data_IF_546333371264
#
_entry.id   IF_546333371264
#
_cell.length_a   1.000
_cell.length_b   1.000
_cell.length_c   1.000
_cell.angle_alpha   90.00
_cell.angle_beta   90.00
_cell.angle_gamma   90.00
#
_symmetry.space_group_name_H-M   'P 1'
#
loop_
_entity.id
_entity.type
_entity.pdbx_description
1 polymer ?
#
# COMPACT_ATOMS: atom_id res chain seq x y z
N UNK A 1 -0.45 52.06 52.63
CA UNK A 1 -0.12 51.08 52.73
C UNK A 1 1.09 50.05 51.53
N UNK A 2 1.70 49.70 52.54
CA UNK A 2 2.64 48.22 52.13
C UNK A 2 2.31 47.04 52.08
N UNK A 3 2.26 46.33 50.77
CA UNK A 3 1.76 44.94 50.87
C UNK A 3 2.91 44.03 51.74
N UNK A 4 1.74 43.12 52.13
CA UNK A 4 1.90 42.02 53.03
C UNK A 4 3.19 41.14 52.35
N UNK A 5 4.45 40.63 53.58
CA UNK A 5 5.33 40.19 54.01
C UNK A 5 5.31 38.63 53.53
N UNK A 6 5.81 37.88 52.43
CA UNK A 6 5.93 36.78 52.17
C UNK A 6 7.32 36.09 53.25
N UNK A 7 6.84 34.97 54.70
CA UNK A 7 7.85 34.23 54.98
C UNK A 7 7.93 32.87 54.29
N UNK A 8 9.27 32.19 54.29
CA UNK A 8 9.75 31.22 53.45
C UNK A 8 9.81 30.11 54.82
N UNK A 9 8.59 28.99 54.29
CA UNK A 9 8.63 27.78 54.47
C UNK A 9 9.49 26.84 53.69
N UNK A 10 10.52 26.60 53.88
CA UNK A 10 11.19 25.26 53.94
C UNK A 10 10.08 24.30 53.81
N UNK A 11 10.55 23.31 53.05
CA UNK A 11 9.94 22.03 52.76
C UNK A 11 11.04 21.03 52.23
N UNK A 12 11.15 20.49 53.17
CA UNK A 12 12.35 19.42 52.57
C UNK A 12 12.13 18.35 51.67
N UNK A 13 11.44 18.29 50.59
CA UNK A 13 11.60 17.35 49.76
C UNK A 13 12.74 16.63 49.06
N UNK A 14 13.05 15.41 49.89
CA UNK A 14 14.13 14.53 49.50
C UNK A 14 13.73 13.73 48.35
N UNK A 15 13.29 14.15 47.13
CA UNK A 15 12.81 13.37 46.20
C UNK A 15 14.37 12.40 45.81
N UNK A 16 14.06 11.23 46.16
CA UNK A 16 15.21 10.19 45.53
C UNK A 16 14.57 9.39 44.51
N UNK A 17 15.43 9.59 43.57
CA UNK A 17 15.58 9.35 42.33
C UNK A 17 15.91 7.83 41.77
N UNK A 18 15.76 6.69 42.64
CA UNK A 18 16.16 5.51 43.02
C UNK A 18 15.42 4.54 42.09
N UNK A 19 14.09 4.89 41.64
CA UNK A 19 13.47 3.70 41.42
C UNK A 19 12.90 3.66 39.45
N UNK A 20 14.31 3.75 38.72
CA UNK A 20 14.07 3.70 37.62
C UNK A 20 14.50 2.40 36.58
N UNK A 21 14.60 1.46 38.00
CA UNK A 21 15.02 0.23 37.68
C UNK A 21 13.99 -0.91 36.72
N UNK A 22 12.79 -0.60 36.53
CA UNK A 22 11.45 -1.20 36.34
C UNK A 22 11.12 -1.41 34.71
N UNK A 23 11.75 -0.42 34.03
CA UNK A 23 11.34 0.01 32.53
C UNK A 23 12.14 -1.38 31.44
N UNK A 24 13.65 -1.64 31.84
CA UNK A 24 14.33 -2.50 31.03
C UNK A 24 13.85 -4.28 30.75
N UNK A 25 13.23 -4.07 32.16
CA UNK A 25 12.64 -5.60 32.12
C UNK A 25 11.49 -5.79 31.06
N UNK A 26 10.84 -5.12 30.78
CA UNK A 26 9.38 -5.25 29.96
C UNK A 26 9.72 -5.23 28.57
N UNK A 27 10.82 -4.78 27.75
CA UNK A 27 11.39 -4.39 26.65
C UNK A 27 11.63 -5.48 26.18
N UNK A 28 12.74 -6.21 27.37
CA UNK A 28 13.67 -7.52 26.83
C UNK A 28 12.86 -8.45 26.46
N UNK A 29 11.45 -8.77 27.46
CA UNK A 29 10.42 -9.90 27.04
C UNK A 29 10.15 -9.64 25.84
N UNK A 30 9.26 -8.18 25.21
CA UNK A 30 8.80 -7.85 24.18
C UNK A 30 9.68 -7.88 22.56
N UNK A 31 10.65 -7.65 22.74
CA UNK A 31 12.18 -7.81 21.70
C UNK A 31 12.58 -9.66 21.83
N UNK A 32 12.38 -10.52 22.68
CA UNK A 32 12.38 -11.52 22.62
C UNK A 32 11.35 -12.34 21.86
N UNK A 33 10.37 -11.62 22.37
CA UNK A 33 8.88 -12.26 21.63
C UNK A 33 9.26 -11.98 19.62
N UNK A 34 9.38 -10.65 19.70
CA UNK A 34 9.28 -10.39 18.38
C UNK A 34 10.12 -10.75 17.54
N UNK A 35 11.83 -11.33 18.30
CA UNK A 35 12.55 -11.98 17.44
C UNK A 35 12.74 -13.25 16.86
N UNK A 36 11.67 -13.83 18.07
CA UNK A 36 11.49 -15.32 17.73
C UNK A 36 9.97 -15.48 16.83
N UNK A 37 9.31 -14.51 16.65
CA UNK A 37 8.25 -14.07 15.62
C UNK A 37 9.07 -14.04 14.41
N UNK A 38 9.92 -12.92 14.06
CA UNK A 38 10.67 -13.03 12.97
C UNK A 38 11.57 -14.06 12.28
N UNK A 39 12.36 -14.80 13.22
CA UNK A 39 12.44 -16.29 13.17
C UNK A 39 12.01 -17.32 12.41
N UNK A 40 10.54 -16.95 13.33
CA UNK A 40 9.39 -18.06 12.11
C UNK A 40 9.12 -17.68 11.06
N UNK A 41 9.53 -16.13 10.10
CA UNK A 41 9.06 -15.76 9.30
C UNK A 41 10.16 -16.07 8.20
N UNK A 42 9.72 -15.92 6.74
CA UNK A 42 10.24 -16.83 5.66
C UNK A 42 11.29 -14.91 5.26
N UNK A 43 10.93 -14.12 5.91
CA UNK A 43 11.91 -12.95 5.70
C UNK A 43 13.12 -12.82 6.87
N UNK A 44 13.26 -13.91 7.58
CA UNK A 44 14.49 -14.35 8.61
C UNK A 44 15.51 -15.02 7.58
N UNK A 45 15.15 -15.86 6.72
CA UNK A 45 16.08 -16.56 5.97
C UNK A 45 16.95 -15.37 4.86
N UNK A 46 15.98 -15.03 4.13
CA UNK A 46 16.38 -14.25 2.97
C UNK A 46 16.47 -13.02 3.64
N UNK A 47 16.39 -11.96 4.50
CA UNK A 47 16.84 -10.72 5.17
C UNK A 47 17.57 -10.61 6.18
N UNK A 48 18.11 -11.35 6.97
CA UNK A 48 18.41 -11.45 8.44
C UNK A 48 18.60 -9.63 8.64
N UNK A 49 19.45 -8.81 8.45
CA UNK A 49 19.97 -7.84 8.43
C UNK A 49 18.73 -6.83 8.73
N UNK A 50 17.79 -6.80 7.62
CA UNK A 50 16.00 -5.85 7.99
C UNK A 50 15.58 -6.35 8.89
N UNK A 51 15.62 -7.89 9.41
CA UNK A 51 15.09 -8.19 10.75
C UNK A 51 15.65 -7.47 12.08
N UNK A 52 16.99 -7.11 11.82
CA UNK A 52 17.77 -6.95 12.90
C UNK A 52 17.54 -5.27 12.90
N UNK A 53 17.52 -5.00 11.81
CA UNK A 53 17.36 -3.32 11.87
C UNK A 53 15.61 -3.10 12.37
N UNK A 54 14.74 -3.92 11.90
CA UNK A 54 13.35 -3.86 12.23
C UNK A 54 13.29 -4.07 13.76
N UNK A 55 14.12 -4.96 14.69
CA UNK A 55 14.33 -4.73 15.76
C UNK A 55 14.28 -3.27 16.46
N UNK A 56 15.27 -2.79 15.83
CA UNK A 56 16.31 -0.97 16.45
C UNK A 56 14.71 -0.56 16.32
N UNK A 57 14.17 -0.53 15.20
CA UNK A 57 13.19 0.07 14.96
C UNK A 57 12.06 0.06 16.20
N UNK A 58 11.93 -0.97 15.94
CA UNK A 58 10.43 -1.46 16.79
C UNK A 58 10.79 -1.22 18.14
N UNK A 59 12.14 -0.40 18.91
CA UNK A 59 12.33 -0.76 19.95
C UNK A 59 12.44 1.26 20.22
N UNK A 60 12.73 1.84 19.35
CA UNK A 60 12.69 3.50 19.17
C UNK A 60 11.09 3.68 19.10
N UNK A 61 10.04 2.64 18.47
CA UNK A 61 8.44 3.03 18.34
C UNK A 61 7.99 2.53 19.83
N UNK A 62 8.17 1.34 20.53
CA UNK A 62 7.90 0.96 21.71
C UNK A 62 8.40 1.75 22.70
N UNK A 63 9.15 2.50 22.80
CA UNK A 63 10.05 4.08 23.82
C UNK A 63 8.93 5.45 23.18
N UNK A 64 9.09 5.27 21.89
CA UNK A 64 8.50 6.88 21.40
C UNK A 64 6.83 6.75 21.49
N UNK A 65 6.07 5.53 21.16
CA UNK A 65 4.99 5.65 20.86
C UNK A 65 4.13 5.41 22.41
N UNK A 66 2.64 6.46 22.31
CA UNK A 66 1.82 5.68 23.71
C UNK A 66 1.77 4.78 23.66
N UNK A 67 1.30 4.18 24.99
CA UNK A 67 0.96 2.58 25.17
C UNK A 67 -0.14 2.03 24.35
N UNK A 68 -1.27 3.18 24.29
CA UNK A 68 -2.15 2.39 23.44
C UNK A 68 -1.82 1.98 21.34
N UNK A 69 -0.92 2.96 21.21
CA UNK A 69 -0.62 3.08 19.80
C UNK A 69 0.03 2.11 19.63
N UNK A 70 1.40 1.91 20.61
CA UNK A 70 2.08 0.72 20.56
C UNK A 70 1.31 -0.81 20.39
N UNK A 71 0.41 -1.15 21.05
CA UNK A 71 -0.27 -1.98 21.56
C UNK A 71 -1.09 -2.37 20.14
N UNK A 72 -1.25 -1.18 19.65
CA UNK A 72 -2.04 -1.93 18.48
C UNK A 72 -1.41 -1.94 17.04
N UNK A 73 -0.12 -1.52 17.46
CA UNK A 73 0.91 -1.97 16.05
C UNK A 73 1.62 -3.39 16.27
N UNK A 74 2.25 -3.14 17.46
CA UNK A 74 3.03 -4.51 17.79
C UNK A 74 2.97 -5.84 17.52
N UNK A 75 1.55 -6.36 16.94
CA UNK A 75 1.39 -7.69 17.18
C UNK A 75 1.34 -7.89 15.45
N UNK A 76 1.15 -6.86 14.48
CA UNK A 76 1.23 -6.92 13.17
C UNK A 76 2.70 -6.53 12.63
N UNK A 77 3.48 -5.58 13.22
CA UNK A 77 5.04 -5.21 12.75
C UNK A 77 5.88 -6.32 12.30
N UNK A 78 5.58 -7.51 12.72
CA UNK A 78 6.70 -8.66 12.29
C UNK A 78 6.13 -8.90 11.20
N UNK A 79 4.76 -9.23 10.76
CA UNK A 79 4.12 -9.89 9.42
C UNK A 79 4.03 -9.03 8.43
N UNK A 80 4.11 -7.20 8.83
CA UNK A 80 3.84 -6.74 7.79
C UNK A 80 5.13 -6.10 7.06
N UNK A 81 6.34 -6.50 8.20
CA UNK A 81 8.09 -6.47 7.89
C UNK A 81 8.16 -7.33 6.88
N UNK A 82 7.55 -8.50 6.87
CA UNK A 82 7.94 -9.80 6.15
C UNK A 82 7.20 -9.83 4.97
N UNK A 83 5.73 -9.44 4.97
CA UNK A 83 4.97 -8.78 3.67
C UNK A 83 5.11 -7.61 3.04
N UNK A 84 6.12 -6.60 3.38
CA UNK A 84 6.74 -5.44 2.75
C UNK A 84 8.03 -5.47 2.26
N UNK A 85 8.82 -6.37 2.43
CA UNK A 85 10.04 -6.65 2.55
C UNK A 85 10.85 -6.50 1.37
N UNK A 86 9.78 -6.88 -0.30
CA UNK A 86 10.35 -6.70 -1.58
C UNK A 86 10.15 -5.54 -1.73
N UNK A 87 8.93 -4.37 -1.35
CA UNK A 87 8.63 -2.90 -1.11
C UNK A 87 9.93 -2.27 -0.84
N UNK A 88 10.18 -3.06 0.49
CA UNK A 88 11.32 -1.74 1.06
C UNK A 88 12.73 -2.03 0.42
N UNK A 89 12.98 -3.40 -0.11
CA UNK A 89 14.15 -3.14 -0.68
C UNK A 89 14.24 -2.30 -2.08
N UNK A 90 13.78 -2.35 -2.78
CA UNK A 90 12.94 -2.14 -3.92
C UNK A 90 13.06 -0.67 -3.78
N UNK A 91 12.35 -0.03 -2.72
CA UNK A 91 12.48 1.59 -2.54
C UNK A 91 13.65 2.25 -2.22
N UNK A 92 14.91 1.32 -1.56
CA UNK A 92 15.92 1.99 -1.09
C UNK A 92 17.10 1.94 -2.93
N UNK A 93 16.78 0.47 -3.66
CA UNK A 93 17.39 0.12 -4.87
C UNK A 93 16.89 1.39 -5.94
N UNK A 94 15.95 1.68 -5.95
CA UNK A 94 15.37 2.64 -7.01
C UNK A 94 16.15 3.88 -6.42
N UNK A 95 15.79 4.64 -5.20
CA UNK A 95 16.13 5.31 -5.15
C UNK A 95 18.18 5.52 -5.11
N UNK A 96 18.59 4.90 -4.93
CA UNK A 96 20.05 4.71 -4.64
C UNK A 96 20.60 5.11 -7.05
N UNK A 97 19.87 4.17 -8.11
CA UNK A 97 19.60 4.79 -9.16
C UNK A 97 19.18 5.82 -9.27
N UNK A 98 18.01 6.45 -8.58
CA UNK A 98 17.46 7.69 -8.93
C UNK A 98 18.82 8.43 -9.22
N UNK A 99 19.36 8.89 -8.24
CA UNK A 99 20.31 9.63 -7.58
C UNK A 99 21.77 9.56 -8.38
N UNK A 100 22.21 8.00 -8.67
CA UNK A 100 23.56 8.05 -9.29
C UNK A 100 23.35 8.28 -10.84
N UNK A 101 22.23 8.81 -11.49
CA UNK A 101 22.14 9.95 -12.60
C UNK A 101 22.71 10.74 -12.85
N UNK A 102 22.46 11.69 -11.59
CA UNK A 102 23.18 13.24 -11.35
C UNK A 102 25.21 12.74 -11.21
N UNK A 103 25.20 11.96 -10.99
CA UNK A 103 26.24 12.65 -10.03
C UNK A 103 27.90 12.20 -11.56
N UNK A 104 26.71 12.07 -12.80
CA UNK A 104 28.02 12.02 -13.87
C UNK A 104 27.56 13.30 -14.99
N UNK A 105 26.64 14.37 -14.61
CA UNK A 105 26.19 15.14 -15.43
C UNK A 105 27.60 16.16 -15.12
N UNK A 106 28.69 16.07 -14.77
CA UNK A 106 29.62 17.16 -14.17
C UNK A 106 29.74 17.97 -15.42
N UNK A 107 29.32 18.96 -15.11
CA UNK A 107 29.60 20.44 -15.69
C UNK A 107 30.99 20.55 -16.14
N UNK A 108 31.05 20.58 -17.78
CA UNK A 108 31.58 20.73 -18.51
C UNK A 108 31.78 22.49 -18.84
N UNK A 109 32.49 23.06 -17.44
CA UNK A 109 32.21 24.49 -17.52
C UNK A 109 32.66 24.83 -19.40
N UNK A 110 32.16 25.03 -20.21
CA UNK A 110 31.70 25.46 -21.11
C UNK A 110 31.86 27.00 -20.93
N UNK A 111 32.93 27.74 -20.81
CA UNK A 111 32.96 28.99 -20.87
C UNK A 111 32.55 29.73 -22.02
N UNK A 112 31.27 30.34 -22.56
CA UNK A 112 30.80 30.48 -23.59
C UNK A 112 30.36 32.17 -23.25
N UNK A 113 31.61 32.81 -23.55
CA UNK A 113 31.48 34.68 -23.16
C UNK A 113 30.60 35.24 -24.25
N UNK A 114 29.77 36.33 -24.52
CA UNK A 114 29.12 37.55 -25.00
C UNK A 114 28.68 37.27 -26.21
N UNK A 115 27.20 37.33 -25.79
CA UNK A 115 26.67 37.63 -27.01
C UNK A 115 24.85 38.20 -26.23
N UNK A 116 24.98 40.21 -26.68
CA UNK A 116 24.31 40.96 -26.24
C UNK A 116 22.70 40.64 -27.09
N UNK A 117 21.87 39.91 -26.85
CA UNK A 117 20.68 39.95 -28.10
C UNK A 117 19.31 39.95 -27.18
N UNK A 118 18.87 41.50 -27.67
CA UNK A 118 17.51 42.15 -27.19
C UNK A 118 16.23 41.59 -28.15
N UNK A 119 15.32 40.40 -27.02
CA UNK A 119 13.80 40.82 -28.03
C UNK A 119 13.19 39.28 -27.53
N UNK A 120 12.28 39.81 -26.98
CA UNK A 120 11.10 38.77 -26.89
C UNK A 120 10.30 37.70 -26.37
N UNK A 121 9.21 37.63 -26.29
CA UNK A 121 7.85 36.55 -25.38
C UNK A 121 8.50 35.13 -24.59
N UNK A 122 8.95 35.51 -23.82
CA UNK A 122 9.07 34.23 -22.66
C UNK A 122 8.07 33.22 -22.95
N UNK A 123 7.47 32.11 -23.30
CA UNK A 123 7.21 31.11 -23.27
C UNK A 123 7.91 30.00 -22.76
N UNK A 124 7.86 30.16 -21.20
CA UNK A 124 8.65 29.37 -20.48
C UNK A 124 9.10 28.11 -20.48
N UNK A 125 10.41 28.85 -20.73
CA UNK A 125 11.29 27.53 -20.93
C UNK A 125 11.81 27.09 -19.63
N UNK A 126 11.66 25.26 -19.74
CA UNK A 126 12.21 24.40 -18.40
C UNK A 126 13.36 25.32 -17.87
N UNK A 127 12.82 25.63 -16.91
CA UNK A 127 14.32 25.86 -15.88
C UNK A 127 14.53 25.05 -15.47
N UNK A 128 16.16 24.52 -15.74
CA UNK A 128 16.85 23.79 -14.42
C UNK A 128 16.44 22.52 -14.06
N UNK A 129 16.75 21.26 -14.46
CA UNK A 129 16.13 20.55 -13.71
C UNK A 129 16.84 20.25 -12.16
N UNK A 130 16.71 20.55 -10.82
CA UNK A 130 16.81 20.58 -9.36
C UNK A 130 16.49 19.38 -9.26
N UNK A 131 17.18 18.18 -9.39
CA UNK A 131 16.13 17.00 -8.60
C UNK A 131 15.77 17.07 -7.52
N UNK A 132 14.25 17.10 -7.59
CA UNK A 132 13.80 17.62 -6.28
C UNK A 132 13.98 16.13 -5.74
N UNK A 133 13.62 15.89 -4.18
CA UNK A 133 13.37 15.18 -3.38
C UNK A 133 12.68 14.08 -3.91
N UNK A 134 12.49 12.74 -4.25
CA UNK A 134 11.76 11.79 -4.02
C UNK A 134 10.36 11.79 -3.36
N UNK A 135 9.28 11.48 -4.03
CA UNK A 135 7.92 11.55 -3.37
C UNK A 135 8.01 9.75 -3.21
N UNK A 136 6.69 9.35 -2.05
CA UNK A 136 6.57 7.95 -2.47
C UNK A 136 5.12 8.18 -1.67
N UNK A 137 4.37 6.90 -2.33
CA UNK A 137 2.80 6.82 -2.04
C UNK A 137 2.56 5.94 -1.93
N UNK A 138 1.82 5.30 -0.91
CA UNK A 138 1.39 3.88 -0.32
C UNK A 138 0.41 3.85 -0.67
N UNK A 139 -0.44 2.70 -1.22
CA UNK A 139 -2.04 2.91 -1.90
C UNK A 139 -2.54 1.77 -1.07
N UNK A 140 -3.74 1.90 -0.51
CA UNK A 140 -4.61 1.20 0.35
C UNK A 140 -3.31 0.69 1.79
N UNK A 141 -2.46 1.87 2.08
CA UNK A 141 -1.68 1.56 3.24
C UNK A 141 -2.49 0.86 4.50
N UNK A 142 -3.63 1.12 4.42
CA UNK A 142 -4.14 0.00 6.05
C UNK A 142 -3.64 1.30 7.45
N UNK A 143 -2.70 0.31 8.36
CA UNK A 143 -2.55 1.20 9.19
C UNK A 143 -1.15 1.59 9.08
N UNK A 144 -0.48 1.73 7.66
CA UNK A 144 0.69 2.66 7.62
C UNK A 144 1.86 1.52 7.94
N UNK A 145 2.08 0.52 8.25
CA UNK A 145 3.06 0.08 8.77
C UNK A 145 4.16 -0.06 7.80
N UNK A 146 3.84 -0.21 6.72
CA UNK A 146 4.78 0.00 5.83
C UNK A 146 5.45 1.57 5.47
N UNK A 147 4.97 2.27 5.27
CA UNK A 147 4.89 3.83 5.26
C UNK A 147 5.99 3.97 6.32
N UNK A 148 5.52 3.47 7.64
CA UNK A 148 6.42 4.01 9.28
C UNK A 148 7.63 3.01 8.63
N UNK A 149 8.01 1.97 7.98
CA UNK A 149 9.17 1.63 8.33
C UNK A 149 9.98 1.95 6.50
N UNK A 150 9.47 2.31 6.03
CA UNK A 150 9.79 3.19 5.10
C UNK A 150 10.57 4.47 5.19
N UNK A 151 10.23 5.21 6.23
CA UNK A 151 10.58 6.71 6.83
C UNK A 151 11.48 6.05 7.75
N UNK A 152 11.49 5.04 8.89
CA UNK A 152 12.88 5.02 9.14
C UNK A 152 13.81 4.67 8.46
N UNK A 153 13.88 3.59 7.51
CA UNK A 153 15.08 2.97 6.21
C UNK A 153 15.68 3.75 5.46
N UNK A 154 14.84 4.73 5.10
CA UNK A 154 15.32 5.59 3.73
C UNK A 154 15.98 6.59 4.39
N UNK A 155 16.74 7.20 3.52
CA UNK A 155 17.19 8.54 3.70
C UNK A 155 16.54 9.92 3.93
N UNK A 156 16.63 10.52 4.62
CA UNK A 156 15.41 11.63 4.57
C UNK A 156 15.54 12.89 3.67
N UNK A 157 17.36 13.27 3.67
CA UNK A 157 17.67 13.95 2.70
C UNK A 157 17.47 13.39 1.02
N UNK A 158 16.65 12.50 0.83
CA UNK A 158 16.74 11.81 -0.39
C UNK A 158 14.89 11.71 -0.89
N UNK A 159 14.00 11.59 0.36
CA UNK A 159 12.90 11.33 0.14
C UNK A 159 12.00 12.98 1.10
N UNK A 160 11.13 13.64 0.43
CA UNK A 160 10.46 14.28 0.56
C UNK A 160 9.40 13.93 1.88
N UNK A 161 8.78 13.44 1.49
CA UNK A 161 7.30 13.18 2.30
C UNK A 161 6.91 11.43 1.43
N UNK A 162 6.13 10.65 2.17
CA UNK A 162 5.51 9.65 2.08
C UNK A 162 3.63 9.76 2.41
N UNK A 163 3.03 9.70 1.25
CA UNK A 163 1.67 9.86 1.34
C UNK A 163 1.26 8.53 1.53
N UNK A 164 0.31 8.15 2.89
CA UNK A 164 -0.86 7.02 3.00
C UNK A 164 -2.16 7.10 2.59
N UNK A 165 -2.68 6.46 1.40
CA UNK A 165 -3.86 7.07 0.53
C UNK A 165 -4.53 5.59 1.12
N UNK A 166 -5.74 5.67 1.68
CA UNK A 166 -6.77 4.89 2.31
C UNK A 166 -8.06 5.69 2.49
N UNK A 167 -9.39 4.88 2.40
CA UNK A 167 -10.09 5.51 2.29
C UNK A 167 -11.19 5.33 4.02
N UNK A 168 -10.28 4.58 4.71
CA UNK A 168 -10.60 4.55 6.17
C UNK A 168 -9.71 5.47 7.08
N UNK A 169 -8.92 6.33 6.59
CA UNK A 169 -8.25 7.63 7.09
C UNK A 169 -9.28 8.35 7.24
N UNK A 170 -9.18 9.00 8.50
CA UNK A 170 -9.81 10.78 8.10
C UNK A 170 -9.21 11.92 7.34
N UNK A 171 -10.23 12.79 7.21
CA UNK A 171 -10.27 13.73 6.57
C UNK A 171 -9.22 14.65 7.17
N UNK A 172 -8.30 15.48 5.92
CA UNK A 172 -7.38 16.37 6.61
C UNK A 172 -8.66 17.41 7.33
N UNK A 173 -7.57 17.69 8.33
CA UNK A 173 -8.58 18.51 9.75
C UNK A 173 -10.10 18.38 10.26
N UNK A 174 -10.64 17.39 10.28
CA UNK A 174 -11.34 16.16 10.62
C UNK A 174 -10.74 15.87 12.30
N UNK A 175 -9.55 16.29 12.14
CA UNK A 175 -8.75 15.28 14.03
C UNK A 175 -9.48 16.33 14.86
N UNK A 176 -10.86 16.18 15.40
CA UNK A 176 -11.43 16.51 16.15
C UNK A 176 -10.87 16.27 17.54
N UNK A 177 -10.73 17.39 18.45
CA UNK A 177 -10.31 17.74 19.88
C UNK A 177 -9.67 15.99 20.43
N UNK A 178 -8.93 15.60 20.40
CA UNK A 178 -7.99 14.38 21.02
C UNK A 178 -8.59 13.59 21.94
N UNK A 179 -9.56 13.28 21.49
CA UNK A 179 -10.41 12.09 22.92
C UNK A 179 -11.57 11.18 22.59
N UNK A 180 -12.14 11.26 21.57
CA UNK A 180 -13.32 10.31 20.88
C UNK A 180 -12.70 9.58 20.40
N UNK A 181 -12.71 8.13 20.38
CA UNK A 181 -12.62 6.77 19.10
C UNK A 181 -13.57 7.46 18.16
N UNK A 182 -13.00 7.50 16.96
CA UNK A 182 -13.74 7.74 15.66
C UNK A 182 -14.52 7.74 15.34
N UNK A 183 -15.90 7.82 14.82
CA UNK A 183 -17.25 6.98 15.27
C UNK A 183 -17.66 6.59 13.70
N UNK A 184 -17.46 5.20 13.87
CA UNK A 184 -17.81 4.50 12.34
C UNK A 184 -16.12 3.85 11.73
N UNK A 185 -15.53 2.97 12.37
CA UNK A 185 -14.75 1.98 11.55
C UNK A 185 -13.57 2.70 11.54
N UNK A 186 -13.20 3.62 11.59
CA UNK A 186 -11.79 4.55 10.70
C UNK A 186 -11.17 4.13 11.36
N UNK A 187 -9.57 3.89 10.77
CA UNK A 187 -8.48 3.91 11.25
C UNK A 187 -8.18 4.64 12.82
N UNK A 188 -8.02 4.46 13.71
CA UNK A 188 -7.17 5.64 14.09
C UNK A 188 -5.33 5.75 13.77
N UNK A 189 -5.15 7.31 14.34
CA UNK A 189 -4.10 7.85 13.59
C UNK A 189 -3.03 8.02 14.66
N UNK A 190 -3.05 7.73 16.04
CA UNK A 190 -2.34 8.11 17.15
C UNK A 190 -1.27 7.52 16.81
N UNK A 191 -0.70 6.34 16.31
CA UNK A 191 0.56 5.92 16.03
C UNK A 191 1.33 6.33 14.95
N UNK A 192 0.64 7.46 14.33
CA UNK A 192 1.21 8.31 12.85
C UNK A 192 1.29 9.97 13.22
N UNK A 193 0.30 10.35 14.08
CA UNK A 193 0.29 11.36 15.06
C UNK A 193 0.89 11.55 16.03
N UNK A 194 1.84 12.70 16.30
CA UNK A 194 1.95 12.80 17.88
C UNK A 194 3.72 12.47 17.62
N UNK A 195 4.32 12.35 16.75
CA UNK A 195 5.54 11.90 16.56
C UNK A 195 5.78 12.85 15.21
N UNK A 196 7.62 13.25 15.34
CA UNK A 196 8.12 13.76 14.06
C UNK A 196 8.53 12.07 13.40
N UNK A 197 8.52 12.07 12.20
CA UNK A 197 9.44 11.26 11.51
C UNK A 197 10.01 11.23 10.86
N UNK A 198 11.30 10.57 10.63
CA UNK A 198 12.71 11.05 9.69
C UNK A 198 12.31 11.28 8.18
N UNK A 199 11.44 10.75 7.80
CA UNK A 199 10.28 10.85 6.55
C UNK A 199 8.82 11.55 6.79
N UNK A 200 8.64 13.01 6.74
CA UNK A 200 7.07 12.79 6.89
C UNK A 200 6.36 12.10 6.07
N UNK A 201 5.47 11.73 7.39
CA UNK A 201 4.18 10.95 6.87
C UNK A 201 2.85 12.09 6.45
N UNK A 202 2.24 11.46 5.54
CA UNK A 202 1.11 12.31 5.28
C UNK A 202 0.06 11.40 4.69
N UNK A 203 -1.20 11.23 5.44
CA UNK A 203 -2.05 10.86 5.67
C UNK A 203 -2.82 11.43 4.81
N UNK A 204 -3.95 10.83 3.63
CA UNK A 204 -5.29 11.26 3.02
C UNK A 204 -6.30 10.71 2.79
N UNK A 205 -7.50 10.38 3.77
CA UNK A 205 -8.38 9.74 2.77
C UNK A 205 -8.42 10.06 1.43
N UNK A 206 -8.55 8.62 0.49
CA UNK A 206 -8.47 8.33 -0.47
C UNK A 206 -9.50 6.93 -0.98
N UNK A 207 -10.51 6.90 -1.21
CA UNK A 207 -10.90 5.54 -2.45
C UNK A 207 -10.55 5.37 -3.63
N UNK A 208 -9.48 4.86 -3.67
CA UNK A 208 -8.84 4.75 -4.93
C UNK A 208 -9.65 4.17 -6.50
N UNK A 209 -10.98 3.51 -5.96
CA UNK A 209 -12.22 3.09 -6.57
C UNK A 209 -12.84 4.20 -7.73
N UNK A 210 -12.91 5.93 -6.39
CA UNK A 210 -13.43 6.63 -7.18
C UNK A 210 -12.54 7.22 -8.32
N UNK A 211 -12.96 7.26 -9.48
CA UNK A 211 -12.05 7.98 -10.54
C UNK A 211 -12.23 9.88 -10.16
N UNK A 212 -13.06 10.13 -9.31
CA UNK A 212 -13.14 11.80 -9.05
C UNK A 212 -11.56 11.88 -8.12
N UNK A 213 -11.95 10.97 -6.72
CA UNK A 213 -10.74 10.94 -5.73
C UNK A 213 -9.15 10.69 -6.13
N UNK A 214 -9.43 9.49 -7.62
CA UNK A 214 -7.99 9.49 -8.30
C UNK A 214 -7.10 10.67 -9.17
N UNK A 215 -8.38 11.59 -9.46
CA UNK A 215 -8.30 12.66 -10.03
C UNK A 215 -7.47 13.67 -9.73
N UNK A 216 -7.90 13.77 -7.58
CA UNK A 216 -7.28 14.66 -7.15
C UNK A 216 -6.41 14.03 -6.61
N UNK A 217 -5.61 12.37 -6.19
CA UNK A 217 -4.45 12.17 -6.15
C UNK A 217 -3.31 12.85 -7.21
N UNK A 218 -3.74 12.37 -8.19
CA UNK A 218 -2.68 13.19 -8.78
C UNK A 218 -2.83 14.67 -9.54
N UNK A 219 -3.71 15.56 -8.81
CA UNK A 219 -3.55 16.78 -9.06
C UNK A 219 -2.94 17.22 -7.55
N UNK A 220 -3.10 17.09 -6.57
CA UNK A 220 -2.60 17.31 -4.81
C UNK A 220 -1.68 16.39 -4.65
N UNK A 221 -1.49 15.44 -5.18
CA UNK A 221 -0.16 14.74 -4.40
C UNK A 221 1.12 14.37 -5.22
N UNK A 222 1.13 14.12 -6.88
CA UNK A 222 1.57 13.52 -7.49
C UNK A 222 2.42 14.80 -8.59
N UNK A 223 1.37 15.66 -8.75
CA UNK A 223 1.41 17.01 -9.46
C UNK A 223 2.51 17.76 -9.03
N UNK A 224 2.56 18.21 -7.48
CA UNK A 224 3.19 19.09 -6.55
C UNK A 224 4.29 18.43 -6.32
N UNK A 225 4.72 17.08 -6.62
CA UNK A 225 5.95 16.51 -6.44
C UNK A 225 6.69 17.32 -6.87
N UNK A 226 8.17 17.57 -6.32
CA UNK A 226 9.19 18.38 -6.90
C UNK A 226 10.10 16.77 -7.30
N UNK A 227 10.41 15.83 -6.92
CA UNK A 227 11.24 14.53 -7.69
C UNK A 227 10.44 13.67 -8.45
N UNK A 228 10.80 12.26 -8.38
CA UNK A 228 10.69 11.48 -8.68
C UNK A 228 9.56 10.95 -7.80
N UNK A 229 8.60 10.41 -8.22
CA UNK A 229 7.36 9.48 -7.55
C UNK A 229 7.68 8.26 -7.59
N UNK A 230 7.30 7.28 -6.35
CA UNK A 230 7.43 5.80 -6.44
C UNK A 230 5.97 5.40 -5.81
N UNK A 231 5.82 4.61 -6.23
CA UNK A 231 4.70 4.48 -6.22
C UNK A 231 4.37 2.59 -5.09
N UNK A 232 3.53 2.38 -4.04
CA UNK A 232 3.99 1.23 -3.44
C UNK A 232 2.02 0.68 -3.52
N UNK A 233 1.65 -0.26 -3.83
CA UNK A 233 0.09 -0.89 -3.33
C UNK A 233 0.25 -2.30 -2.76
N UNK A 234 0.79 -2.72 -1.64
CA UNK A 234 0.46 -3.89 -0.74
C UNK A 234 -0.63 -4.35 -0.62
N UNK A 235 -1.01 -5.59 -0.83
CA UNK A 235 -2.52 -5.65 -0.30
C UNK A 235 -3.86 -5.44 -1.11
N UNK A 236 -3.34 -4.95 -2.61
CA UNK A 236 -4.28 -4.16 -3.08
C UNK A 236 -5.18 -5.80 -3.67
N UNK A 237 -6.78 -5.51 -3.06
CA UNK A 237 -7.44 -6.56 -3.25
C UNK A 237 -8.56 -6.22 -4.61
N UNK A 238 -8.54 -7.14 -5.33
CA UNK A 238 -9.65 -7.29 -6.10
C UNK A 238 -9.22 -5.81 -7.19
N UNK A 239 -10.21 -5.15 -7.57
CA UNK A 239 -10.08 -3.71 -8.69
C UNK A 239 -8.92 -2.98 -8.31
N UNK A 240 -8.56 -2.82 -6.59
CA UNK A 240 -8.04 -2.03 -6.30
C UNK A 240 -6.91 -1.81 -7.44
N UNK A 241 -5.61 -3.21 -7.65
CA UNK A 241 -4.59 -3.17 -7.99
C UNK A 241 -4.84 -2.58 -9.69
N UNK A 242 -6.16 -2.65 -10.42
CA UNK A 242 -6.31 -2.24 -11.51
C UNK A 242 -6.19 -0.55 -11.59
N UNK A 243 -6.78 -0.03 -10.45
CA UNK A 243 -6.40 1.32 -10.28
C UNK A 243 -5.41 1.40 -9.89
N UNK A 244 -4.49 1.20 -9.49
CA UNK A 244 -3.00 1.44 -9.07
C UNK A 244 -2.36 1.59 -10.53
N UNK A 245 -2.30 0.24 -11.23
CA UNK A 245 -1.62 0.55 -12.52
C UNK A 245 -2.28 1.67 -13.28
N UNK A 246 -3.53 1.92 -13.16
CA UNK A 246 -4.26 2.91 -14.11
C UNK A 246 -3.52 4.69 -13.41
N UNK A 247 -3.34 5.05 -11.75
CA UNK A 247 -2.54 5.50 -11.61
C UNK A 247 -1.51 5.87 -12.20
N UNK A 248 -0.62 4.95 -11.93
CA UNK A 248 0.89 4.93 -12.47
C UNK A 248 1.14 5.42 -13.89
N UNK A 249 -0.08 4.45 -14.91
CA UNK A 249 -0.11 5.32 -16.48
C UNK A 249 0.41 7.02 -16.58
N UNK A 250 -1.03 6.91 -15.74
CA UNK A 250 -1.59 8.59 -15.71
C UNK A 250 -0.78 9.53 -15.59
N UNK A 251 0.13 9.60 -15.28
CA UNK A 251 1.18 10.34 -14.82
C UNK A 251 2.56 9.70 -15.25
N UNK A 252 3.30 10.77 -15.96
CA UNK A 252 4.90 10.87 -15.97
C UNK A 252 5.27 10.90 -14.95
N UNK A 253 5.30 11.42 -13.91
CA UNK A 253 5.94 11.89 -12.62
C UNK A 253 6.14 10.76 -11.54
N UNK A 254 5.85 9.31 -12.19
CA UNK A 254 5.55 8.63 -11.93
C UNK A 254 6.41 7.52 -12.20
N UNK A 255 7.45 7.29 -11.55
CA UNK A 255 9.08 6.71 -12.59
C UNK A 255 9.11 5.66 -11.77
N UNK A 256 8.39 5.03 -10.95
CA UNK A 256 8.09 3.60 -10.56
C UNK A 256 6.67 3.46 -10.09
N UNK A 257 6.44 1.81 -9.53
CA UNK A 257 5.49 1.22 -8.89
C UNK A 257 6.12 -0.22 -8.15
N UNK A 258 5.65 -0.16 -6.90
CA UNK A 258 5.79 -1.60 -6.75
C UNK A 258 4.06 -2.11 -6.44
N UNK A 259 3.76 -3.52 -6.99
CA UNK A 259 2.63 -3.95 -6.76
C UNK A 259 2.50 -5.66 -6.49
N UNK A 260 1.75 -5.36 -5.23
CA UNK A 260 1.21 -7.10 -4.54
C UNK A 260 -0.16 -7.26 -4.72
N UNK A 261 -0.70 -7.27 -6.04
CA UNK A 261 -2.44 -7.95 -5.89
C UNK A 261 -2.65 -9.11 -4.61
N UNK A 262 -3.12 -9.06 -3.86
CA UNK A 262 -3.63 -10.25 -2.78
C UNK A 262 -4.69 -10.75 -2.94
N UNK A 263 -5.85 -10.61 -3.59
CA UNK A 263 -7.18 -11.05 -3.62
C UNK A 263 -8.04 -10.72 -5.40
N UNK A 264 -8.29 -11.94 -6.22
CA UNK A 264 -9.04 -12.13 -7.43
C UNK A 264 -9.85 -11.07 -7.35
N UNK A 265 -10.69 -10.50 -8.42
CA UNK A 265 -11.48 -10.13 -8.73
C UNK A 265 -12.94 -10.54 -8.26
N UNK A 266 -14.02 -9.88 -7.20
CA UNK A 266 -15.08 -10.80 -6.86
C UNK A 266 -15.79 -11.33 -7.99
N UNK A 267 -16.92 -12.09 -7.82
CA UNK A 267 -17.55 -13.47 -9.17
C UNK A 267 -18.64 -12.40 -9.39
N UNK A 268 -19.12 -11.48 -8.43
CA UNK A 268 -20.15 -10.51 -9.01
C UNK A 268 -19.67 -9.23 -10.20
N UNK A 269 -18.29 -9.38 -9.79
CA UNK A 269 -17.50 -8.00 -11.50
C UNK A 269 -18.22 -8.80 -12.46
N UNK A 270 -18.29 -10.23 -12.33
CA UNK A 270 -18.01 -11.33 -13.79
C UNK A 270 -19.71 -10.83 -14.25
N UNK A 271 -20.80 -11.31 -13.70
CA UNK A 271 -22.42 -11.66 -14.20
C UNK A 271 -22.97 -10.41 -14.01
N UNK A 272 -22.27 -9.34 -13.95
CA UNK A 272 -22.97 -7.78 -14.72
C UNK A 272 -23.68 -8.47 -15.32
N UNK A 273 -24.49 -8.53 -15.46
CA UNK A 273 -25.68 -8.82 -16.68
C UNK A 273 -25.99 -7.62 -17.96
N UNK A 274 -26.01 -6.83 -17.16
CA UNK A 274 -26.64 -5.27 -18.17
C UNK A 274 -25.19 -4.63 -19.20
N UNK A 275 -24.31 -4.54 -18.04
CA UNK A 275 -22.58 -4.47 -19.21
C UNK A 275 -21.25 -5.36 -18.66
N UNK A 276 -20.93 -6.18 -19.27
CA UNK A 276 -19.62 -6.72 -19.08
C UNK A 276 -18.35 -5.40 -18.46
N UNK A 277 -18.17 -5.13 -17.37
CA UNK A 277 -16.72 -4.57 -17.10
C UNK A 277 -15.60 -4.68 -17.93
N UNK A 278 -15.64 -4.07 -18.92
CA UNK A 278 -14.03 -3.79 -19.62
C UNK A 278 -13.13 -3.30 -19.01
N UNK A 279 -11.85 -3.79 -18.59
CA UNK A 279 -10.89 -2.59 -18.01
C UNK A 279 -9.79 -2.49 -19.13
N UNK A 280 -9.59 -1.25 -19.47
CA UNK A 280 -9.21 -0.36 -20.50
C UNK A 280 -7.67 0.22 -20.06
N UNK A 281 -6.78 0.14 -20.84
CA UNK A 281 -5.36 1.13 -20.07
C UNK A 281 -4.88 1.92 -21.17
N UNK A 282 -4.01 2.68 -20.47
CA UNK A 282 -3.29 3.76 -21.36
C UNK A 282 -2.49 3.43 -22.84
N UNK A 283 -1.71 1.85 -22.67
CA UNK A 283 -1.35 1.48 -23.23
C UNK A 283 -2.29 0.61 -24.56
N UNK A 284 -3.33 0.70 -24.69
CA UNK A 284 -4.86 -0.29 -25.42
C UNK A 284 -4.88 -1.36 -25.12
N UNK A 285 -3.89 -2.12 -24.03
CA UNK A 285 -4.44 -3.38 -23.21
C UNK A 285 -5.96 -3.12 -22.77
N UNK A 286 -6.74 -4.40 -23.29
CA UNK A 286 -8.01 -4.61 -22.34
C UNK A 286 -8.07 -5.78 -21.86
N UNK A 287 -8.70 -6.30 -20.55
CA UNK A 287 -9.08 -7.24 -20.20
C UNK A 287 -10.70 -7.17 -19.44
N UNK A 288 -11.36 -8.39 -19.07
CA UNK A 288 -12.45 -8.68 -18.85
C UNK A 288 -12.14 -9.05 -17.09
N UNK A 289 -12.76 -9.07 -16.25
CA UNK A 289 -12.87 -9.76 -14.93
C UNK A 289 -13.26 -11.31 -15.26
N UNK A 290 -13.58 -12.03 -16.14
CA UNK A 290 -14.01 -13.09 -16.76
C UNK A 290 -12.74 -14.08 -17.50
N UNK A 291 -11.57 -13.55 -17.70
CA UNK A 291 -10.60 -13.24 -18.45
C UNK A 291 -9.52 -14.28 -17.38
N UNK A 292 -10.22 -13.63 -15.95
CA UNK A 292 -8.85 -14.14 -15.11
C UNK A 292 -9.57 -15.63 -14.74
N UNK A 293 -10.66 -16.20 -14.75
CA UNK A 293 -11.42 -17.20 -14.47
C UNK A 293 -11.93 -18.28 -15.48
N UNK A 294 -11.86 -17.90 -16.67
CA UNK A 294 -12.06 -19.02 -17.78
C UNK A 294 -10.69 -18.89 -18.70
N UNK A 295 -10.84 -20.11 -18.92
CA UNK A 295 -9.10 -20.55 -19.86
C UNK A 295 -10.38 -20.49 -21.11
N UNK A 296 -9.96 -19.61 -21.99
CA UNK A 296 -10.41 -19.91 -23.84
C UNK A 296 -9.63 -21.36 -23.69
N UNK A 297 -11.01 -22.34 -24.13
CA UNK A 297 -10.81 -23.76 -24.70
C UNK A 297 -9.85 -23.42 -26.42
N UNK A 298 -8.05 -23.82 -26.23
CA UNK A 298 -7.63 -23.97 -27.13
C UNK A 298 -7.95 -24.52 -27.96
N UNK A 299 -8.58 -24.03 -29.02
CA UNK A 299 -8.95 -24.72 -30.49
C UNK A 299 -10.38 -25.24 -30.41
N UNK A 300 -10.97 -24.91 -29.28
CA UNK A 300 -13.06 -25.22 -30.25
C UNK A 300 -13.24 -23.49 -30.74
N UNK A 301 -13.55 -23.47 -31.41
CA UNK A 301 -14.14 -22.30 -32.39
C UNK A 301 -15.64 -22.46 -31.31
N UNK A 302 -15.60 -21.22 -30.91
CA UNK A 302 -16.91 -20.72 -30.12
C UNK A 302 -18.33 -20.84 -31.28
N UNK A 303 -18.34 -22.40 -31.76
CA UNK A 303 -19.71 -22.36 -32.32
C UNK A 303 -20.60 -21.95 -31.11
N UNK A 304 -21.32 -21.07 -31.75
CA UNK A 304 -22.52 -20.37 -30.73
C UNK A 304 -23.70 -21.64 -30.65
N UNK A 305 -22.91 -22.25 -29.28
CA UNK A 305 -23.52 -23.05 -28.25
C UNK A 305 -24.95 -22.50 -27.96
N UNK A 306 -26.27 -22.59 -28.50
CA UNK A 306 -27.81 -22.32 -27.28
C UNK A 306 -27.30 -22.00 -25.99
N UNK A 307 -27.66 -20.71 -25.94
CA UNK A 307 -28.19 -20.59 -24.21
C UNK A 307 -29.02 -21.42 -23.86
N UNK A 308 -29.02 -22.86 -23.65
CA UNK A 308 -30.04 -23.45 -22.66
C UNK A 308 -30.31 -22.93 -21.98
N UNK A 309 -31.52 -22.27 -22.53
CA UNK A 309 -32.81 -21.25 -21.17
C UNK A 309 -33.07 -22.28 -20.84
N UNK A 310 -32.54 -22.51 -19.51
CA UNK A 310 -33.49 -22.87 -17.77
C UNK A 310 -34.71 -22.30 -18.19
N UNK A 311 -35.41 -23.15 -18.62
CA UNK A 311 -37.12 -22.66 -18.48
C UNK A 311 -37.22 -22.38 -17.15
N UNK A 312 -38.50 -21.51 -17.22
CA UNK A 312 -38.99 -20.68 -15.83
C UNK A 312 -39.06 -21.95 -14.83
N UNK A 313 -39.76 -22.77 -15.40
CA UNK A 313 -39.82 -24.52 -14.36
C UNK A 313 -38.55 -24.34 -13.58
N UNK A 314 -37.03 -24.69 -14.09
CA UNK A 314 -36.06 -24.64 -12.96
C UNK A 314 -35.69 -23.25 -12.18
N UNK A 315 -36.28 -22.38 -12.56
CA UNK A 315 -36.03 -21.19 -11.75
C UNK A 315 -37.52 -21.53 -10.16
N UNK A 316 -38.68 -21.76 -10.27
CA UNK A 316 -39.60 -22.32 -9.64
C UNK A 316 -39.02 -23.41 -8.39
N UNK A 317 -38.52 -24.32 -9.08
CA UNK A 317 -37.97 -25.18 -7.54
C UNK A 317 -36.64 -24.73 -7.06
N UNK A 318 -35.97 -24.09 -7.77
CA UNK A 318 -34.29 -23.08 -6.86
C UNK A 318 -35.13 -22.35 -6.12
N UNK A 319 -36.12 -21.47 -6.19
CA UNK A 319 -37.44 -20.72 -5.50
C UNK A 319 -37.70 -21.59 -3.59
N UNK A 320 -38.12 -22.54 -4.11
CA UNK A 320 -38.93 -23.43 -3.19
C UNK A 320 -38.12 -24.00 -2.06
N UNK A 321 -36.73 -24.13 -2.76
CA UNK A 321 -35.89 -24.67 -2.10
C UNK A 321 -35.37 -23.79 -1.16
N UNK A 322 -35.16 -22.37 -1.70
CA UNK A 322 -34.62 -21.64 -1.14
C UNK A 322 -35.80 -20.78 0.34
N UNK A 323 -37.26 -20.89 -0.21
CA UNK A 323 -38.13 -20.75 0.86
C UNK A 323 -38.05 -22.36 2.06
N UNK A 324 -38.10 -23.41 1.43
CA UNK A 324 -37.59 -23.77 2.64
C UNK A 324 -36.59 -23.98 3.38
N UNK A 325 -35.62 -23.46 3.27
CA UNK A 325 -34.45 -23.29 3.93
C UNK A 325 -34.71 -21.43 4.77
N UNK A 326 -35.68 -20.83 4.24
CA UNK A 326 -35.68 -19.72 5.42
C UNK A 326 -36.69 -20.37 6.52
N UNK A 327 -37.46 -21.17 6.08
CA UNK A 327 -38.60 -21.74 7.21
C UNK A 327 -38.12 -22.88 8.27
N UNK A 328 -36.58 -23.21 7.77
CA UNK A 328 -36.27 -23.99 8.65
C UNK A 328 -35.06 -23.30 9.48
N UNK A 329 -35.25 -21.89 8.99
CA UNK A 329 -33.78 -21.37 10.08
C UNK A 329 -34.75 -20.34 11.29
N UNK A 330 -36.20 -19.88 11.39
CA UNK A 330 -36.62 -19.66 12.22
C UNK A 330 -36.93 -20.12 13.24
N UNK A 331 -36.70 -21.42 13.47
CA UNK A 331 -36.89 -22.32 14.69
C UNK A 331 -35.30 -22.38 16.35
N UNK A 332 -34.62 -21.22 15.63
CA UNK A 332 -33.51 -21.14 16.35
C UNK A 332 -33.03 -20.20 16.31
N UNK A 333 -33.42 -18.81 16.86
CA UNK A 333 -33.19 -17.40 17.53
C UNK A 333 -33.54 -17.00 18.68
N UNK A 334 -32.77 -17.75 19.61
CA UNK A 334 -32.48 -17.23 20.91
C UNK A 334 -31.27 -17.50 21.67
N UNK A 335 -30.35 -16.32 22.27
CA UNK A 335 -29.36 -16.20 22.55
C UNK A 335 -27.68 -16.40 21.33
N UNK A 336 -27.28 -15.36 21.10
CA UNK A 336 -25.94 -15.06 20.90
C UNK A 336 -25.57 -13.46 20.34
N UNK A 337 -25.12 -12.44 21.75
CA UNK A 337 -24.35 -10.49 20.70
C UNK A 337 -23.22 -10.97 21.63
N UNK A 338 -22.09 -11.83 20.92
CA UNK A 338 -20.95 -11.46 21.60
C UNK A 338 -19.72 -11.80 20.27
N UNK A 339 -18.28 -11.61 20.03
CA UNK A 339 -17.50 -11.54 18.91
C UNK A 339 -17.49 -11.93 17.98
N UNK A 340 -17.57 -10.84 16.80
CA UNK A 340 -17.50 -11.69 15.46
C UNK A 340 -15.98 -11.01 14.85
N UNK A 341 -14.89 -11.30 15.01
CA UNK A 341 -13.52 -11.39 14.58
C UNK A 341 -13.73 -12.55 13.62
N UNK A 342 -13.85 -12.58 12.06
CA UNK A 342 -13.15 -13.47 11.47
C UNK A 342 -13.52 -14.68 11.30
N UNK A 343 -14.87 -15.11 11.09
CA UNK A 343 -15.37 -16.42 10.46
C UNK A 343 -15.40 -16.49 8.84
N UNK A 344 -13.92 -16.21 8.07
CA UNK A 344 -14.03 -16.89 6.86
C UNK A 344 -14.41 -18.43 7.18
N UNK A 345 -16.08 -18.76 6.78
CA UNK A 345 -16.31 -20.04 6.33
C UNK A 345 -15.52 -20.91 5.36
N UNK A 346 -14.66 -21.66 5.54
CA UNK A 346 -13.93 -22.49 4.27
C UNK A 346 -15.14 -23.60 4.05
N UNK A 347 -15.36 -23.37 2.49
CA UNK A 347 -16.32 -24.33 1.70
C UNK A 347 -15.31 -25.43 1.67
N UNK A 348 -15.56 -25.87 2.32
CA UNK A 348 -15.38 -27.93 2.27
C UNK A 348 -15.76 -28.62 1.72
N UNK A 349 -15.40 -28.63 0.66
CA UNK A 349 -16.30 -29.29 -0.44
C UNK A 349 -15.29 -29.56 -1.96
N UNK A 350 -14.22 -30.71 -1.71
CA UNK A 350 -13.50 -31.31 -2.94
C UNK A 350 -12.06 -30.89 -2.97
N UNK A 351 -11.21 -32.27 -3.16
CA UNK A 351 -9.75 -31.71 -3.19
C UNK A 351 -9.42 -32.08 -4.23
N UNK A 352 -10.11 -31.12 -5.34
CA UNK A 352 -9.89 -30.60 -6.76
C UNK A 352 -9.37 -29.07 -6.35
N UNK A 353 -9.57 -28.19 -5.18
CA UNK A 353 -9.53 -26.88 -5.39
C UNK A 353 -8.41 -25.92 -5.17
N UNK A 354 -7.01 -26.61 -5.11
CA UNK A 354 -5.81 -25.57 -4.90
C UNK A 354 -5.08 -25.42 -5.73
N UNK A 355 -5.13 -26.15 -6.98
CA UNK A 355 -4.47 -26.07 -8.19
C UNK A 355 -5.31 -24.25 -8.82
N UNK A 356 -6.32 -24.74 -9.09
CA UNK A 356 -6.94 -23.54 -9.82
C UNK A 356 -7.62 -22.05 -9.28
N UNK A 357 -6.85 -21.96 -7.87
CA UNK A 357 -6.60 -20.57 -6.96
C UNK A 357 -5.36 -20.06 -7.38
N UNK A 358 -4.14 -20.83 -7.93
CA UNK A 358 -3.11 -20.70 -8.30
C UNK A 358 -2.98 -20.11 -9.63
N UNK A 359 -3.65 -20.84 -10.88
CA UNK A 359 -3.55 -20.48 -12.09
C UNK A 359 -4.64 -19.18 -12.32
N UNK A 360 -5.43 -19.24 -11.63
CA UNK A 360 -6.53 -17.96 -11.77
C UNK A 360 -5.74 -17.03 -11.43
N UNK A 361 -4.52 -16.40 -10.36
CA UNK A 361 -4.22 -15.26 -9.74
C UNK A 361 -2.66 -15.10 -10.33
N UNK A 362 -1.67 -16.14 -11.25
CA UNK A 362 -1.32 -16.43 -12.21
C UNK A 362 -1.69 -15.45 -13.45
N UNK A 363 -2.89 -15.45 -13.52
CA UNK A 363 -3.25 -15.34 -15.08
C UNK A 363 -3.42 -13.59 -14.62
N UNK A 364 -3.96 -13.63 -13.62
CA UNK A 364 -4.73 -12.35 -12.77
C UNK A 364 -3.52 -11.29 -12.78
N UNK A 365 -2.03 -11.54 -11.95
CA UNK A 365 -1.17 -11.13 -12.68
C UNK A 365 -0.35 -11.14 -13.69
N UNK A 366 -0.60 -11.58 -14.65
CA UNK A 366 -0.14 -11.56 -16.41
C UNK A 366 -1.28 -10.42 -16.73
N UNK A 367 -1.91 -10.38 -16.50
CA UNK A 367 -3.41 -9.52 -16.99
C UNK A 367 -2.69 -7.91 -16.18
N UNK A 368 -2.29 -7.82 -15.09
CA UNK A 368 -2.05 -6.54 -14.90
C UNK A 368 -0.35 -6.09 -14.75
N UNK A 369 0.27 -7.34 -15.21
CA UNK A 369 1.59 -6.85 -16.07
C UNK A 369 1.69 -6.40 -17.37
N UNK A 370 0.82 -7.32 -17.91
CA UNK A 370 0.48 -6.76 -19.59
C UNK A 370 0.18 -5.66 -19.37
N UNK A 371 -1.02 -5.02 -18.81
CA UNK A 371 -1.17 -3.75 -18.61
C UNK A 371 -0.40 -2.59 -17.79
N UNK A 372 0.86 -2.99 -17.42
CA UNK A 372 2.05 -2.28 -17.26
C UNK A 372 2.48 -1.51 -18.27
N UNK A 373 3.28 -3.08 -19.35
CA UNK A 373 3.77 -2.82 -20.32
C UNK A 373 3.47 -1.70 -21.47
N UNK A 374 4.76 -0.92 -21.63
CA UNK A 374 4.85 0.17 -22.64
C UNK A 374 5.95 0.46 -22.95
N UNK A 375 6.57 1.34 -24.22
CA UNK A 375 7.75 1.34 -24.99
C UNK A 375 8.78 2.26 -24.19
N UNK A 376 8.68 2.49 -22.73
CA UNK A 376 8.86 3.23 -21.99
C UNK A 376 9.28 2.80 -20.63
N UNK A 377 8.68 1.48 -20.26
CA UNK A 377 8.79 0.91 -18.99
C UNK A 377 9.36 -0.91 -19.20
N UNK A 378 10.51 -0.48 -18.10
CA UNK A 378 10.99 -1.89 -17.84
C UNK A 378 9.65 -2.25 -16.73
N UNK A 379 9.26 -3.08 -16.99
CA UNK A 379 8.18 -4.29 -16.35
C UNK A 379 8.58 -5.94 -15.66
N UNK A 380 8.63 -6.12 -14.74
CA UNK A 380 9.23 -7.17 -13.97
C UNK A 380 8.43 -7.70 -13.37
N UNK A 381 8.50 -9.45 -13.28
CA UNK A 381 7.62 -9.89 -12.31
C UNK A 381 8.56 -10.83 -11.23
N UNK A 382 8.44 -10.76 -10.20
CA UNK A 382 8.67 -11.52 -9.38
C UNK A 382 8.26 -12.23 -8.43
N UNK A 383 8.47 -13.60 -8.43
CA UNK A 383 8.08 -14.09 -7.17
C UNK A 383 9.34 -14.34 -6.12
N UNK A 384 8.61 -14.50 -4.71
CA UNK A 384 9.00 -14.40 -3.99
C UNK A 384 8.00 -14.59 -2.35
N UNK A 385 8.93 -15.49 -2.24
CA UNK A 385 8.26 -16.48 -1.03
C UNK A 385 8.03 -16.08 0.35
N UNK A 386 7.40 -15.26 0.18
CA UNK A 386 6.62 -14.73 1.55
C UNK A 386 5.59 -15.77 2.81
N UNK A 387 5.48 -16.01 1.96
CA UNK A 387 3.99 -17.07 2.81
C UNK A 387 4.68 -18.26 2.47
N UNK A 388 4.67 -19.97 3.09
CA UNK A 388 5.08 -21.12 2.61
C UNK A 388 3.94 -21.90 1.93
N UNK A 389 2.85 -20.91 2.20
CA UNK A 389 1.22 -21.77 1.11
C UNK A 389 0.19 -20.82 0.73
N UNK A 390 1.17 -19.79 0.45
CA UNK A 390 -0.27 -19.20 -0.34
C UNK A 390 0.19 -18.34 -1.74
N UNK A 391 -0.76 -18.14 -2.52
CA UNK A 391 -0.45 -17.82 -4.01
C UNK A 391 -0.32 -16.14 -4.09
N UNK A 392 -0.02 -15.12 -2.73
CA UNK A 392 0.39 -13.76 -2.68
C UNK A 392 1.72 -13.61 -2.74
N UNK A 393 2.72 -14.46 -3.11
CA UNK A 393 4.12 -14.13 -3.44
C UNK A 393 4.47 -13.38 -4.79
N UNK A 394 3.25 -13.06 -5.44
CA UNK A 394 4.07 -12.44 -6.81
C UNK A 394 4.20 -10.65 -6.78
N UNK A 395 5.10 -10.38 -6.99
CA UNK A 395 5.12 -8.71 -7.15
C UNK A 395 5.16 -8.36 -8.37
N UNK A 396 4.86 -7.15 -8.94
CA UNK A 396 5.00 -6.44 -10.49
C UNK A 396 5.55 -5.48 -9.83
N UNK A 397 6.95 -5.02 -10.32
CA UNK A 397 7.81 -4.13 -10.44
C UNK A 397 7.73 -3.49 -11.96
N UNK A 398 7.55 -1.96 -11.74
CA UNK A 398 7.44 -0.88 -12.80
C UNK A 398 8.60 -0.09 -13.15
N UNK A 399 9.07 0.35 -13.59
CA UNK A 399 10.47 1.31 -14.00
C UNK A 399 10.16 1.70 -15.62
N UNK A 400 9.99 3.54 -15.07
CA UNK A 400 9.98 3.52 -16.43
C UNK A 400 11.80 3.91 -16.81
N UNK A 401 12.12 3.83 -17.85
CA UNK A 401 13.58 4.25 -18.44
C UNK A 401 13.33 5.61 -17.97
N UNK A 402 14.76 6.51 -17.62
CA UNK A 402 14.43 7.66 -18.04
C UNK A 402 15.09 7.68 -19.42
N UNK A 403 14.17 9.21 -19.91
CA UNK A 403 14.08 9.60 -21.64
C UNK A 403 15.72 9.58 -21.78
N UNK A 404 16.35 8.43 -22.56
CA UNK A 404 17.88 8.69 -22.78
C UNK A 404 17.82 9.89 -23.31
N UNK A 405 18.77 11.40 -23.04
CA UNK A 405 18.93 12.21 -23.74
C UNK A 405 19.60 11.95 -25.13
N UNK A 406 19.42 10.88 -25.50
CA UNK A 406 20.64 10.54 -27.32
C UNK A 406 19.67 10.33 -28.30
N UNK A 407 18.48 10.71 -28.46
CA UNK A 407 17.55 10.36 -29.58
C UNK A 407 17.82 11.59 -30.13
N UNK A 408 18.62 12.81 -30.20
CA UNK A 408 18.53 13.81 -31.80
C UNK A 408 18.31 12.79 -32.89
N UNK A 409 17.42 12.59 -33.60
CA UNK A 409 17.65 12.19 -34.98
C UNK A 409 17.56 13.18 -35.92
#
# INVERSE_FOLDING_TARGET
>A
DPPPSLDPANGDDSNDPSSSSSSSSSWEKERSRLESQFRSLPIWERNRDLCTEGLRILERWHRDLEPPAWRRIEKRAAKELNESEPCLRYASEWLEAATAGEADGSVVGGDNGGGDDDGDDDEGTPTSSSSGKATIVDLCSGFGLTSMFLSELLPPDRVSRIWLLDKMWPCAGSDGDGGSSPPGGRVNVDHIHGREWPIPLRLRKTDIKAGREMRQVRKYVIGPSEGPVLVLGIHLCKALSVHAVKLYQSSPKITAMVLKPCCLPGKNMMYRKKDPIVWRFDNGYEFRPRDVYYRPAEGRSVGEGEEEEKGEDGRAEERARKEDARRSSSASEKNALEDNEGAENPISGGHGGKNCTNERFSRWVDHLRRACEDDRCNVSVRHIDITKHHFQNQFIFCERVAPSSTISK
#
